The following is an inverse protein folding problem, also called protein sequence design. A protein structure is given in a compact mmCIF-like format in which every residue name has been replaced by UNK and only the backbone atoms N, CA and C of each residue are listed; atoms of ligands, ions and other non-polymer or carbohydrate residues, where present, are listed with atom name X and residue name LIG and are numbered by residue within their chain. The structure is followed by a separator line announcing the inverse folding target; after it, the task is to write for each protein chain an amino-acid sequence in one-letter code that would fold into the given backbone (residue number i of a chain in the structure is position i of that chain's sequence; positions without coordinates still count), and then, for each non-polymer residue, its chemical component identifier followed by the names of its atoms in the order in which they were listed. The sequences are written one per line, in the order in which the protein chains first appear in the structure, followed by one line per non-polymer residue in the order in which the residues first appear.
data_IF_812785792133
#
_entry.id   IF_812785792133
#
_cell.length_a   1.000
_cell.length_b   1.000
_cell.length_c   1.000
_cell.angle_alpha   90.00
_cell.angle_beta   90.00
_cell.angle_gamma   90.00
#
_symmetry.space_group_name_H-M   'P 1'
#
loop_
_entity.id
_entity.type
_entity.pdbx_description
1 polymer ?
#
# COMPACT_ATOMS: atom_id res chain seq x y z
N UNK A 1 -0.44 25.54 0.82
CA UNK A 1 1.05 25.13 0.08
C UNK A 1 1.83 25.50 -0.18
N UNK A 2 2.00 26.41 0.95
CA UNK A 2 3.13 27.72 1.23
C UNK A 2 4.53 27.42 1.10
N UNK A 3 4.75 26.02 2.31
CA UNK A 3 5.34 25.27 2.67
C UNK A 3 6.09 24.26 1.41
N UNK A 4 5.50 23.61 0.06
CA UNK A 4 5.57 22.43 -0.40
C UNK A 4 6.00 23.01 -1.73
N UNK A 5 6.71 24.33 -2.19
CA UNK A 5 6.25 25.20 -3.56
C UNK A 5 7.17 24.30 -4.62
N UNK A 6 7.41 23.25 -4.51
CA UNK A 6 8.26 22.38 -5.70
C UNK A 6 6.77 21.12 -5.95
N UNK A 7 6.12 21.06 -5.02
CA UNK A 7 4.92 20.23 -5.20
C UNK A 7 3.78 20.73 -5.86
N UNK A 8 3.54 22.24 -5.56
CA UNK A 8 2.49 22.77 -5.81
C UNK A 8 2.54 23.74 -7.16
N UNK A 9 3.62 24.09 -7.60
CA UNK A 9 4.62 24.38 -9.21
C UNK A 9 4.39 22.81 -9.83
N UNK A 10 4.77 21.95 -9.67
CA UNK A 10 4.46 20.61 -10.28
C UNK A 10 3.04 19.77 -10.71
N UNK A 11 2.85 20.05 -9.72
CA UNK A 11 1.13 18.58 -9.49
C UNK A 11 0.06 19.39 -8.95
N UNK A 12 0.17 20.78 -8.52
CA UNK A 12 -0.93 21.42 -7.34
C UNK A 12 -1.69 22.60 -9.07
N UNK A 13 -0.84 23.12 -9.66
CA UNK A 13 -0.92 24.13 -10.66
C UNK A 13 -1.31 23.47 -11.67
N UNK A 14 -0.92 22.24 -12.11
CA UNK A 14 -0.92 21.60 -13.56
C UNK A 14 -1.96 20.36 -13.52
N UNK A 15 -2.27 20.12 -11.99
CA UNK A 15 -3.35 18.96 -11.99
C UNK A 15 -4.71 19.10 -11.26
N UNK A 16 -4.91 18.14 -10.66
CA UNK A 16 -6.28 18.37 -10.11
C UNK A 16 -6.32 18.12 -8.65
N UNK A 17 -6.98 19.73 -8.11
CA UNK A 17 -7.13 19.26 -6.83
C UNK A 17 -8.12 18.58 -6.35
N UNK A 18 -8.37 17.54 -5.25
CA UNK A 18 -9.87 17.09 -4.92
C UNK A 18 -9.94 17.74 -3.46
N UNK A 19 -10.49 18.88 -3.03
CA UNK A 19 -10.48 19.30 -1.76
C UNK A 19 -11.41 18.61 -0.88
N UNK A 20 -12.03 17.33 -1.01
CA UNK A 20 -12.44 16.45 -0.02
C UNK A 20 -12.62 15.12 -0.73
N UNK A 21 -11.06 14.89 -0.26
CA UNK A 21 -9.81 13.55 -0.96
C UNK A 21 -10.27 12.78 1.01
N UNK A 22 -10.74 11.02 1.15
CA UNK A 22 -10.87 10.69 2.64
C UNK A 22 -10.47 9.35 2.34
N UNK A 23 -9.60 8.97 3.53
CA UNK A 23 -8.88 7.35 3.37
C UNK A 23 -9.98 6.53 4.05
N UNK A 24 -10.22 5.20 3.99
CA UNK A 24 -10.84 4.82 4.88
C UNK A 24 -11.18 4.34 6.43
N UNK A 25 -9.54 4.19 6.76
CA UNK A 25 -9.15 4.53 8.00
C UNK A 25 -7.72 5.01 8.14
N UNK A 26 -7.87 6.05 9.73
CA UNK A 26 -6.78 7.01 10.10
C UNK A 26 -5.59 5.98 9.79
N UNK A 27 -5.63 4.85 10.06
CA UNK A 27 -4.43 3.43 10.38
C UNK A 27 -3.81 3.53 8.76
N UNK A 28 -2.52 3.15 9.02
CA UNK A 28 -1.29 3.18 7.81
C UNK A 28 -1.66 2.00 7.11
N UNK A 29 -1.65 0.20 7.41
CA UNK A 29 -1.86 -0.93 7.07
C UNK A 29 -3.10 -0.84 6.20
N UNK A 30 -4.64 -0.65 7.36
CA UNK A 30 -5.84 -1.18 6.66
C UNK A 30 -6.01 0.64 5.48
N UNK A 31 -5.72 1.67 5.94
CA UNK A 31 -5.28 2.61 4.36
C UNK A 31 -4.67 2.14 3.10
N UNK A 32 -3.70 1.51 3.02
CA UNK A 32 -3.08 1.14 2.27
C UNK A 32 -3.78 0.13 1.52
N UNK A 33 -3.97 -1.02 2.82
CA UNK A 33 -4.51 -2.05 1.68
C UNK A 33 -6.35 -1.66 0.93
N UNK A 34 -6.74 -0.66 1.83
CA UNK A 34 -7.96 -0.20 1.22
C UNK A 34 -7.69 0.13 -0.14
N UNK A 35 -6.40 1.32 -0.57
CA UNK A 35 -6.19 1.66 -1.85
C UNK A 35 -5.88 1.01 -2.43
N UNK A 36 -4.87 -0.28 -2.31
CA UNK A 36 -4.08 -1.27 -3.18
C UNK A 36 -5.50 -2.09 -3.78
N UNK A 37 -7.16 -2.13 -2.92
CA UNK A 37 -7.88 -3.55 -3.51
C UNK A 37 -9.17 -2.78 -3.81
N UNK A 38 -9.30 -1.16 -3.13
CA UNK A 38 -10.45 -1.03 -3.56
C UNK A 38 -11.72 -1.07 -2.53
N UNK A 39 -11.32 -1.52 -1.53
CA UNK A 39 -11.92 -2.47 -0.42
C UNK A 39 -12.45 -1.45 0.23
N UNK A 40 -13.27 -1.18 1.00
CA UNK A 40 -13.27 -0.90 2.49
C UNK A 40 -12.74 -1.88 3.95
N UNK A 41 -12.14 -1.35 4.82
CA UNK A 41 -11.58 -2.28 6.09
C UNK A 41 -12.32 -3.58 6.56
N UNK A 42 -13.29 -3.58 7.19
CA UNK A 42 -14.44 -4.41 7.08
C UNK A 42 -14.10 -5.59 5.86
N UNK A 43 -14.28 -5.33 4.56
CA UNK A 43 -14.12 -6.58 3.42
C UNK A 43 -12.79 -7.13 3.36
N UNK A 44 -11.78 -6.27 3.85
CA UNK A 44 -10.37 -6.88 4.05
C UNK A 44 -9.95 -7.36 5.04
N UNK A 45 -10.39 -7.02 6.57
CA UNK A 45 -10.29 -7.85 7.56
C UNK A 45 -8.90 -6.80 7.83
N UNK A 46 -8.26 -6.27 7.68
CA UNK A 46 -6.74 -5.46 7.93
C UNK A 46 -7.04 -4.62 8.92
N UNK A 47 -7.48 -4.25 9.80
CA UNK A 47 -8.11 -3.53 10.78
C UNK A 47 -7.28 -2.62 11.63
N UNK A 48 -5.71 -3.39 11.51
CA UNK A 48 -4.89 -2.83 12.40
C UNK A 48 -3.00 -2.60 11.81
N UNK A 49 -2.43 -1.61 12.29
CA UNK A 49 -1.16 -1.83 12.11
C UNK A 49 -0.38 -2.92 12.66
N UNK A 50 -0.72 -3.50 13.51
CA UNK A 50 0.18 -4.63 14.37
C UNK A 50 -0.39 -5.76 14.41
N UNK A 51 0.35 -6.88 14.14
CA UNK A 51 -0.31 -8.67 14.27
C UNK A 51 -1.51 -8.86 15.67
N UNK A 52 -2.35 -9.25 15.32
CA UNK A 52 -2.59 -10.54 14.51
C UNK A 52 -3.21 -9.44 13.20
N UNK A 53 -4.04 -8.16 13.76
CA UNK A 53 -5.18 -7.81 12.74
C UNK A 53 -4.70 -6.75 12.39
N UNK A 54 -3.11 -6.63 11.83
CA UNK A 54 -2.66 -5.99 10.80
C UNK A 54 -1.18 -6.27 10.08
N UNK A 55 -1.02 -5.36 9.25
CA UNK A 55 0.78 -5.63 8.70
C UNK A 55 0.75 -6.90 7.71
N UNK A 56 1.30 -7.10 7.15
CA UNK A 56 1.80 -7.77 6.05
C UNK A 56 1.26 -9.66 6.42
N UNK A 57 1.71 -10.06 7.58
CA UNK A 57 1.02 -11.58 7.08
C UNK A 57 -0.48 -11.73 7.26
N UNK A 58 -0.81 -10.48 8.11
CA UNK A 58 -2.87 -10.31 7.62
C UNK A 58 -3.43 -10.00 6.40
N UNK A 59 -2.25 -9.35 5.67
CA UNK A 59 -2.82 -8.87 4.21
C UNK A 59 -2.47 -10.39 3.39
N UNK A 60 -0.93 -11.71 3.44
CA UNK A 60 -1.02 -12.59 2.93
C UNK A 60 -2.10 -13.63 3.62
N UNK A 61 -2.37 -13.75 4.28
CA UNK A 61 -3.42 -14.79 5.05
C UNK A 61 -5.03 -14.02 5.17
N UNK A 62 -4.90 -12.72 4.14
CA UNK A 62 -6.32 -13.19 3.75
C UNK A 62 -6.60 -12.83 2.46
N UNK A 63 -5.59 -13.47 1.70
CA UNK A 63 -5.53 -13.95 0.06
C UNK A 63 -5.44 -12.45 -0.48
N UNK A 64 -5.34 -10.92 -0.01
CA UNK A 64 -4.81 -9.92 -0.62
C UNK A 64 -4.30 -9.97 -1.63
N UNK A 65 -3.06 -10.64 -1.70
CA UNK A 65 -1.94 -10.35 -2.57
C UNK A 65 -2.02 -11.06 -3.95
N UNK A 66 -3.51 -11.87 -3.92
CA UNK A 66 -3.89 -12.54 -5.27
C UNK A 66 -4.79 -11.79 -6.19
N UNK A 67 -5.49 -10.96 -5.41
CA UNK A 67 -6.52 -9.51 -6.31
C UNK A 67 -5.77 -8.10 -5.60
N UNK A 68 -5.35 -7.66 -6.14
CA UNK A 68 -5.15 -5.89 -5.98
C UNK A 68 -4.11 -5.01 -6.90
N UNK A 69 -4.10 -3.91 -7.09
CA UNK A 69 -4.07 -3.21 -7.81
C UNK A 69 -2.63 -3.26 -8.90
N UNK A 70 -1.64 -3.62 -8.43
CA UNK A 70 -0.24 -4.27 -9.46
C UNK A 70 -0.49 -5.31 -9.91
N UNK A 71 -1.51 -6.42 -9.72
CA UNK A 71 -1.48 -7.63 -10.80
C UNK A 71 -2.73 -6.92 -11.55
N UNK A 72 -3.41 -5.99 -11.24
CA UNK A 72 -4.30 -5.86 -12.62
C UNK A 72 -3.96 -5.11 -13.85
N UNK A 73 -2.96 -4.15 -13.34
CA UNK A 73 -1.56 -3.62 -13.98
C UNK A 73 -0.88 -4.40 -14.58
N UNK A 74 -0.17 -5.18 -14.29
CA UNK A 74 0.61 -6.47 -15.14
C UNK A 74 -0.29 -6.93 -15.97
N UNK A 75 -1.85 -7.56 -15.52
CA UNK A 75 -2.50 -8.49 -16.45
C UNK A 75 -2.93 -6.91 -17.77
N UNK A 76 -2.73 -5.73 -17.48
CA UNK A 76 -2.95 -5.00 -18.83
C UNK A 76 -1.36 -4.59 -19.80
N UNK A 77 -0.25 -5.23 -19.44
CA UNK A 77 0.77 -5.25 -19.90
C UNK A 77 1.63 -3.87 -19.20
N UNK A 78 1.03 -3.42 -18.05
CA UNK A 78 1.87 -2.47 -17.62
C UNK A 78 3.05 -3.07 -16.76
N UNK A 79 4.27 -2.43 -16.55
CA UNK A 79 5.53 -2.89 -15.85
C UNK A 79 5.35 -1.84 -14.18
N UNK A 80 5.75 -3.03 -13.17
CA UNK A 80 4.89 -2.33 -11.99
C UNK A 80 6.04 -2.15 -11.34
N UNK A 81 6.63 -1.12 -10.88
CA UNK A 81 7.75 -0.96 -9.70
C UNK A 81 7.29 -0.02 -8.41
N UNK A 82 7.55 -0.76 -7.26
CA UNK A 82 7.32 -0.05 -6.02
C UNK A 82 8.57 0.22 -5.48
N UNK A 83 8.48 1.51 -4.68
CA UNK A 83 9.28 2.05 -3.77
C UNK A 83 9.33 2.52 -2.55
N UNK A 84 10.13 1.98 -1.22
CA UNK A 84 9.73 2.95 0.10
C UNK A 84 8.92 1.69 1.24
N UNK A 85 7.91 2.24 1.89
CA UNK A 85 7.49 0.94 2.96
C UNK A 85 6.27 0.63 2.38
N UNK A 86 6.23 -0.35 2.25
CA UNK A 86 5.05 -1.66 1.65
C UNK A 86 4.31 -1.76 2.98
N UNK A 87 4.23 -2.65 3.93
CA UNK A 87 3.02 -2.92 4.94
C UNK A 87 3.87 -2.98 6.48
N UNK A 88 3.56 -2.99 8.04
CA UNK A 88 4.23 -3.23 8.69
C UNK A 88 4.70 -4.65 8.51
N UNK A 89 5.19 -5.00 9.68
CA UNK A 89 5.91 -6.27 9.58
C UNK A 89 6.23 -7.18 8.40
N UNK A 90 6.70 -6.34 7.13
CA UNK A 90 7.15 -6.81 5.93
C UNK A 90 8.67 -5.89 5.89
N UNK A 91 9.37 -7.56 6.21
CA UNK A 91 10.59 -7.36 7.16
C UNK A 91 11.42 -7.79 6.29
N UNK A 92 13.10 -8.05 6.13
CA UNK A 92 14.15 -8.40 5.57
C UNK A 92 13.95 -10.21 5.90
N UNK A 93 12.85 -10.75 6.89
CA UNK A 93 12.96 -12.26 6.70
C UNK A 93 11.67 -12.98 6.09
N UNK A 94 10.88 -12.06 5.49
CA UNK A 94 9.51 -12.70 5.01
C UNK A 94 9.43 -11.49 3.86
N UNK A 95 10.16 -10.64 3.08
CA UNK A 95 10.06 -9.80 2.45
C UNK A 95 9.51 -10.62 1.18
N UNK A 96 10.19 -12.21 1.03
CA UNK A 96 10.20 -13.35 -0.26
C UNK A 96 8.90 -14.20 -0.03
N UNK A 97 8.59 -14.48 1.16
CA UNK A 97 7.89 -15.51 1.76
C UNK A 97 6.56 -15.00 2.53
N UNK A 98 5.76 -15.19 1.27
CA UNK A 98 5.80 -14.99 -0.10
C UNK A 98 6.38 -13.83 -0.25
N UNK A 99 6.93 -13.62 -1.66
CA UNK A 99 7.08 -12.11 -1.98
C UNK A 99 5.45 -11.22 -1.98
N UNK A 100 5.87 -10.33 -2.67
CA UNK A 100 4.05 -9.12 -2.69
C UNK A 100 4.31 -9.61 -4.23
N UNK A 101 2.90 -10.25 -5.08
CA UNK A 101 2.82 -10.32 -6.40
C UNK A 101 2.58 -9.23 -7.33
N UNK A 102 2.96 -9.31 -8.35
CA UNK A 102 2.02 -8.08 -9.52
C UNK A 102 3.29 -7.33 -9.11
N UNK A 103 4.60 -7.20 -9.04
CA UNK A 103 5.54 -6.42 -8.94
C UNK A 103 6.79 -6.66 -9.65
N UNK A 104 6.89 -5.76 -11.13
CA UNK A 104 8.42 -6.19 -12.11
C UNK A 104 9.20 -5.99 -11.56
N UNK A 105 9.31 -5.03 -10.17
CA UNK A 105 10.34 -4.78 -9.59
C UNK A 105 10.15 -3.96 -8.32
N UNK A 106 11.26 -3.83 -7.34
CA UNK A 106 10.92 -3.36 -5.94
C UNK A 106 11.78 -3.08 -5.17
N UNK A 107 12.25 -1.65 -4.57
CA UNK A 107 12.99 -1.38 -3.79
C UNK A 107 12.21 -1.35 -2.39
N UNK A 108 11.96 -2.52 -1.25
CA UNK A 108 11.12 -2.08 -0.09
C UNK A 108 11.90 -1.14 0.95
N UNK A 109 11.62 -0.65 2.07
CA UNK A 109 11.96 -0.01 3.33
C UNK A 109 11.38 -1.23 3.91
N UNK A 110 12.20 -1.64 4.54
CA UNK A 110 11.43 -3.42 5.64
C UNK A 110 11.23 -2.51 6.90
N UNK A 111 10.42 -2.92 7.11
CA UNK A 111 10.03 -2.05 9.01
C UNK A 111 9.76 -3.77 9.95
N UNK A 112 10.18 -3.32 11.01
CA UNK A 112 9.32 -4.51 11.57
C UNK A 112 8.16 -4.13 12.34
N UNK A 113 7.32 -5.36 12.64
CA UNK A 113 6.11 -5.09 13.28
C UNK A 113 6.74 -4.59 14.68
N UNK A 114 6.57 -3.11 15.30
CA UNK A 114 6.56 -2.70 16.85
C UNK A 114 6.21 -4.04 18.14
N UNK A 115 7.08 -4.17 18.79
CA UNK A 115 7.00 -5.13 19.84
C UNK A 115 5.78 -4.66 20.88
#
# INVERSE_FOLDING_TARGET
MDYMPTVNDKLGQHGVTFHKHYCTSAFCCPSRVSLFTGKCVHNTNVTDVATPWGGYPKFITQGLNDDYLPLWLQDGGINTYYVGKFTNGHTIHNYQHPAARGWTGSKYVTTSAGS
#
